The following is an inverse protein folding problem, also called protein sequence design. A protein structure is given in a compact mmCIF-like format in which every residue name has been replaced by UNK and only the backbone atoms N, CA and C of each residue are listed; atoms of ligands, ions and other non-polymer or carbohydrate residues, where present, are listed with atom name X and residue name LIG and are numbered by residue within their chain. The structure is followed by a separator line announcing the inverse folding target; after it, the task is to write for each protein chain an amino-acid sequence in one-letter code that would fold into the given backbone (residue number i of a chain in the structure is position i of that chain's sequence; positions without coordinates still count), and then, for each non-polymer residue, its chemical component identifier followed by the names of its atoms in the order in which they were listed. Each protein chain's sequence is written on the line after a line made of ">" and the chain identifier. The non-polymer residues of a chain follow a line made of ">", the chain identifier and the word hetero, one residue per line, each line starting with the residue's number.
data_IF_629545953195
#
_entry.id   IF_629545953195
#
_cell.length_a   1.000
_cell.length_b   1.000
_cell.length_c   1.000
_cell.angle_alpha   90.00
_cell.angle_beta   90.00
_cell.angle_gamma   90.00
#
_symmetry.space_group_name_H-M   'P 1'
#
loop_
_entity.id
_entity.type
_entity.pdbx_description
1 polymer ?
#
# COMPACT_ATOMS: atom_id res chain seq x y z
N UNK A 1 -1.94 -8.92 -30.35
CA UNK A 1 -2.49 -7.60 -31.13
C UNK A 1 -3.93 -8.52 -31.23
N UNK A 2 -3.83 -9.54 -32.03
CA UNK A 2 -5.28 -9.71 -32.52
C UNK A 2 -6.01 -10.38 -31.64
N UNK A 3 -6.06 -11.01 -30.72
CA UNK A 3 -6.68 -11.02 -29.42
C UNK A 3 -7.57 -9.86 -29.21
N UNK A 4 -6.56 -9.07 -28.41
CA UNK A 4 -7.00 -7.62 -28.00
C UNK A 4 -7.90 -6.50 -29.46
N UNK A 5 -7.75 -6.75 -30.13
CA UNK A 5 -8.72 -6.06 -31.54
C UNK A 5 -9.90 -7.01 -31.57
N UNK A 6 -9.65 -8.27 -31.43
CA UNK A 6 -11.09 -9.30 -31.40
C UNK A 6 -12.10 -8.91 -29.86
N UNK A 7 -11.32 -9.15 -29.22
CA UNK A 7 -12.21 -8.34 -27.89
C UNK A 7 -13.07 -7.34 -28.05
N UNK A 8 -11.85 -5.59 -28.39
CA UNK A 8 -12.55 -4.89 -28.84
C UNK A 8 -13.58 -4.36 -29.55
N UNK A 9 -14.12 -5.34 -30.93
CA UNK A 9 -14.53 -4.82 -31.80
C UNK A 9 -16.06 -6.01 -31.54
N UNK A 10 -15.46 -6.98 -30.90
CA UNK A 10 -16.57 -7.69 -29.74
C UNK A 10 -17.03 -7.45 -28.79
N UNK A 11 -17.35 -6.62 -27.88
CA UNK A 11 -17.06 -6.19 -26.88
C UNK A 11 -17.22 -6.74 -25.65
N UNK A 12 -15.94 -8.30 -26.20
CA UNK A 12 -15.76 -9.21 -25.11
C UNK A 12 -15.38 -8.99 -23.75
N UNK A 13 -14.79 -7.49 -23.36
CA UNK A 13 -14.15 -7.23 -21.99
C UNK A 13 -14.97 -8.43 -21.06
N UNK A 14 -16.05 -8.21 -20.72
CA UNK A 14 -17.63 -8.32 -19.81
C UNK A 14 -16.66 -9.78 -19.86
N UNK A 15 -16.70 -10.91 -20.34
CA UNK A 15 -16.96 -11.98 -20.58
C UNK A 15 -15.71 -12.95 -20.56
N UNK A 16 -14.43 -11.66 -20.82
CA UNK A 16 -12.66 -12.12 -20.45
C UNK A 16 -12.49 -11.85 -19.09
N UNK A 17 -13.12 -10.72 -18.69
CA UNK A 17 -13.08 -10.55 -17.21
C UNK A 17 -13.94 -11.55 -16.32
N UNK A 18 -14.62 -11.54 -15.98
CA UNK A 18 -15.35 -13.32 -15.85
C UNK A 18 -14.66 -14.38 -15.92
N UNK A 19 -13.87 -14.85 -17.11
CA UNK A 19 -13.40 -16.08 -16.73
C UNK A 19 -12.26 -15.84 -16.09
N UNK A 20 -11.40 -14.40 -16.03
CA UNK A 20 -10.30 -14.61 -15.31
C UNK A 20 -10.81 -14.78 -13.67
N UNK A 21 -12.01 -13.75 -13.02
CA UNK A 21 -12.60 -14.15 -11.81
C UNK A 21 -12.32 -15.85 -11.57
N UNK A 22 -13.91 -16.31 -12.23
CA UNK A 22 -13.77 -17.64 -12.26
C UNK A 22 -12.65 -18.50 -12.03
N UNK A 23 -11.21 -18.53 -12.66
CA UNK A 23 -10.04 -18.94 -12.44
C UNK A 23 -8.98 -18.66 -11.57
N UNK A 24 -9.60 -17.55 -10.49
CA UNK A 24 -9.64 -17.16 -9.39
C UNK A 24 -9.22 -17.64 -8.18
N UNK A 25 -7.99 -18.04 -7.55
CA UNK A 25 -7.98 -18.95 -6.53
C UNK A 25 -8.58 -17.93 -5.04
N UNK A 26 -8.89 -19.10 -4.53
CA UNK A 26 -9.37 -18.42 -2.55
C UNK A 26 -8.65 -19.24 -1.75
N UNK A 27 -8.50 -18.10 -0.73
CA UNK A 27 -7.74 -19.05 0.18
C UNK A 27 -8.29 -17.99 1.53
N UNK A 28 -7.70 -19.37 2.64
CA UNK A 28 -7.95 -18.72 3.62
C UNK A 28 -7.58 -17.27 4.13
N UNK A 29 -8.06 -16.24 5.22
CA UNK A 29 -7.74 -15.07 5.38
C UNK A 29 -8.42 -14.74 6.77
N UNK A 30 -8.06 -15.57 7.69
CA UNK A 30 -8.33 -15.92 9.09
C UNK A 30 -7.80 -15.00 10.09
N UNK A 31 -6.64 -14.69 9.85
CA UNK A 31 -6.29 -13.17 10.53
C UNK A 31 -6.71 -11.98 10.24
N UNK A 32 -7.09 -11.79 9.32
CA UNK A 32 -7.63 -10.45 8.95
C UNK A 32 -9.43 -10.09 9.33
N UNK A 33 -9.96 -11.11 9.23
CA UNK A 33 -11.17 -11.27 10.55
C UNK A 33 -10.95 -11.28 11.62
N UNK A 34 -9.96 -11.56 12.66
CA UNK A 34 -10.32 -11.70 13.87
C UNK A 34 -10.60 -10.28 14.14
N UNK A 35 -11.17 -10.20 15.79
CA UNK A 35 -11.74 -8.83 16.22
C UNK A 35 -11.31 -8.29 16.15
N UNK A 36 -10.43 -7.94 17.03
CA UNK A 36 -9.16 -7.24 16.93
C UNK A 36 -8.17 -6.37 15.81
N UNK A 37 -8.40 -7.05 14.72
CA UNK A 37 -7.81 -6.95 13.13
C UNK A 37 -9.30 -6.09 12.41
N UNK A 38 -10.14 -5.54 12.66
CA UNK A 38 -11.54 -4.69 11.89
C UNK A 38 -11.02 -3.77 11.94
N UNK A 39 -10.37 -2.84 12.72
CA UNK A 39 -10.17 -1.23 12.58
C UNK A 39 -8.89 -0.94 11.82
N UNK A 40 -8.02 -2.23 11.57
CA UNK A 40 -6.79 -2.14 10.57
C UNK A 40 -7.23 -2.25 8.74
N UNK A 41 -8.55 -2.43 8.79
CA UNK A 41 -8.77 -3.22 7.45
C UNK A 41 -9.86 -1.85 6.82
N UNK A 42 -9.24 -1.44 5.79
CA UNK A 42 -10.20 -0.26 4.82
C UNK A 42 -11.64 -0.64 4.39
N UNK A 43 -11.53 -1.94 3.85
CA UNK A 43 -12.46 -2.17 3.42
C UNK A 43 -12.83 -3.63 4.30
N UNK A 44 -14.32 -4.13 4.07
CA UNK A 44 -14.95 -5.31 4.77
C UNK A 44 -14.81 -6.34 3.52
N UNK A 45 -14.46 -6.16 2.70
CA UNK A 45 -14.25 -6.99 1.78
C UNK A 45 -13.67 -7.08 0.68
N UNK A 46 -12.20 -6.74 1.27
CA UNK A 46 -10.27 -6.66 0.57
C UNK A 46 -9.68 -7.36 1.61
N UNK A 47 -9.17 -8.72 1.89
CA UNK A 47 -8.44 -8.96 3.07
C UNK A 47 -6.89 -9.80 2.38
N UNK A 48 -6.10 -9.74 3.38
CA UNK A 48 -5.35 -10.49 2.91
C UNK A 48 -5.07 -12.11 2.82
N UNK A 49 -4.32 -12.86 2.61
CA UNK A 49 -4.69 -14.42 2.76
C UNK A 49 -3.29 -14.48 3.40
N UNK A 50 -3.57 -15.54 4.17
CA UNK A 50 -2.97 -16.13 5.43
C UNK A 50 -1.30 -16.16 5.35
N UNK A 51 -1.40 -16.93 3.85
CA UNK A 51 -0.32 -17.66 3.56
C UNK A 51 0.58 -16.67 2.75
N UNK A 52 0.44 -15.51 2.40
CA UNK A 52 0.96 -14.07 1.73
C UNK A 52 1.04 -12.87 2.55
N UNK A 53 0.35 -12.98 3.76
CA UNK A 53 0.27 -11.55 4.25
C UNK A 53 1.54 -11.21 4.72
N UNK A 54 1.73 -10.03 5.11
CA UNK A 54 2.94 -9.44 5.56
C UNK A 54 3.02 -9.50 7.31
N UNK A 55 4.16 -10.11 8.29
CA UNK A 55 3.59 -9.84 9.18
C UNK A 55 4.94 -8.99 10.41
N UNK A 56 4.27 -7.81 10.71
CA UNK A 56 5.25 -7.31 11.78
C UNK A 56 5.61 -7.57 12.95
N UNK A 57 7.21 -7.18 12.86
CA UNK A 57 7.52 -7.63 14.20
C UNK A 57 6.86 -6.28 15.40
N UNK A 58 5.68 -6.29 15.57
CA UNK A 58 5.28 -5.60 17.03
C UNK A 58 4.02 -6.94 17.90
N UNK A 59 3.41 -6.48 18.46
CA UNK A 59 2.61 -7.12 19.47
C UNK A 59 1.39 -7.59 18.58
N UNK A 60 0.70 -6.78 18.04
CA UNK A 60 -0.06 -7.40 16.88
C UNK A 60 0.56 -7.54 15.55
N UNK A 61 0.84 -8.59 14.87
CA UNK A 61 1.79 -8.73 13.71
C UNK A 61 0.58 -8.25 12.35
N UNK A 62 -0.21 -8.00 12.80
CA UNK A 62 -1.49 -7.82 11.43
C UNK A 62 -1.10 -6.64 10.82
N UNK A 63 -1.27 -6.18 9.30
CA UNK A 63 -1.08 -5.36 8.54
C UNK A 63 -1.82 -6.02 7.40
N UNK A 64 -2.77 -5.45 6.29
CA UNK A 64 -3.90 -5.21 5.84
C UNK A 64 -2.81 -5.37 4.43
N UNK A 65 -1.46 -6.33 3.95
CA UNK A 65 -0.76 -6.42 3.26
C UNK A 65 -0.56 -7.47 2.67
N UNK A 66 -0.32 -7.60 1.18
CA UNK A 66 0.63 -9.27 0.85
C UNK A 66 1.56 -9.33 -0.09
N UNK A 67 2.46 -9.94 0.12
CA UNK A 67 3.56 -10.55 -0.76
C UNK A 67 3.32 -10.83 -1.98
N UNK A 68 3.75 -10.65 -3.28
CA UNK A 68 3.07 -11.01 -4.30
C UNK A 68 4.93 -11.26 -5.48
N UNK A 69 4.58 -12.28 -5.30
CA UNK A 69 6.09 -12.94 -5.63
C UNK A 69 5.74 -13.45 -7.65
N UNK A 70 6.29 -13.03 -8.42
CA UNK A 70 6.10 -13.56 -9.95
C UNK A 70 7.36 -14.18 -9.98
N UNK A 71 7.67 -15.25 -10.34
CA UNK A 71 8.82 -15.73 -10.34
C UNK A 71 9.38 -15.53 -11.61
N UNK A 72 8.81 -16.13 -12.86
CA UNK A 72 9.12 -15.78 -14.26
C UNK A 72 9.94 -14.43 -14.31
N UNK A 73 9.43 -13.37 -14.13
CA UNK A 73 9.82 -11.71 -14.10
C UNK A 73 11.04 -11.86 -12.71
N UNK A 74 11.39 -12.94 -12.25
CA UNK A 74 12.07 -12.47 -10.45
C UNK A 74 12.25 -10.77 -9.77
N UNK A 75 10.53 -11.05 -9.52
CA UNK A 75 10.32 -9.33 -9.04
C UNK A 75 9.24 -10.05 -7.88
N UNK A 76 9.52 -9.30 -6.57
CA UNK A 76 8.70 -9.17 -5.75
C UNK A 76 8.15 -8.11 -5.46
N UNK A 77 6.84 -7.80 -4.82
CA UNK A 77 6.13 -6.61 -4.51
C UNK A 77 5.50 -6.67 -3.07
N UNK A 78 5.06 -5.80 -2.66
CA UNK A 78 4.18 -5.62 -1.59
C UNK A 78 3.00 -4.71 -1.94
N UNK A 79 1.65 -5.43 -2.08
CA UNK A 79 0.37 -4.69 -2.59
C UNK A 79 0.07 -4.45 -0.99
N UNK A 80 -0.57 -3.50 -0.53
CA UNK A 80 -1.34 -2.98 0.60
C UNK A 80 -2.00 -1.72 0.54
N UNK A 81 -3.43 -2.28 1.16
CA UNK A 81 -4.56 -0.53 1.35
C UNK A 81 -3.43 0.34 1.48
N UNK A 82 -4.22 1.81 1.25
CA UNK A 82 -4.28 3.19 1.40
C UNK A 82 -4.14 2.89 3.19
N UNK A 83 -3.32 3.83 3.43
CA UNK A 83 -2.94 3.58 5.23
C UNK A 83 -4.45 4.07 5.40
N UNK A 84 -4.89 3.62 6.82
CA UNK A 84 -5.80 3.88 7.59
C UNK A 84 -5.43 4.96 9.02
N UNK A 85 -5.91 6.19 9.68
CA UNK A 85 -5.16 7.04 10.33
C UNK A 85 -4.46 6.45 11.56
N UNK A 86 -4.76 5.04 12.20
CA UNK A 86 -4.24 4.30 12.90
C UNK A 86 -3.52 3.09 12.51
N UNK A 87 -3.14 3.38 11.25
CA UNK A 87 -1.69 2.34 10.72
C UNK A 87 -0.92 2.71 9.77
N UNK A 88 -1.16 4.31 10.26
CA UNK A 88 0.11 5.03 9.32
C UNK A 88 1.43 4.17 9.65
N UNK A 89 1.88 4.54 10.84
CA UNK A 89 2.41 3.85 11.65
C UNK A 89 2.93 2.17 11.36
N UNK A 90 2.48 1.62 11.55
CA UNK A 90 2.08 -0.13 10.89
C UNK A 90 2.55 -0.17 9.55
N UNK A 91 2.45 0.89 8.15
CA UNK A 91 2.69 1.19 7.08
C UNK A 91 3.91 0.83 7.47
N UNK A 92 5.18 2.13 7.98
CA UNK A 92 6.12 2.71 7.74
C UNK A 92 7.01 1.69 8.38
N UNK A 93 6.26 1.13 10.08
CA UNK A 93 7.21 -0.19 9.93
C UNK A 93 7.35 -1.64 9.14
N UNK A 94 6.74 -1.52 8.22
CA UNK A 94 6.37 -2.54 7.27
C UNK A 94 7.30 -2.01 6.37
N UNK A 95 7.61 -0.36 5.83
CA UNK A 95 8.34 -0.16 4.65
C UNK A 95 9.74 -0.91 5.56
N UNK A 96 10.23 -0.10 6.81
CA UNK A 96 11.33 -0.27 7.42
C UNK A 96 11.54 -1.78 7.90
N UNK A 97 10.62 -2.92 7.78
CA UNK A 97 11.12 -4.44 8.11
C UNK A 97 11.39 -5.02 6.84
N UNK A 98 10.73 -4.85 6.07
CA UNK A 98 11.10 -5.24 4.31
C UNK A 98 12.33 -4.34 3.36
N UNK A 99 12.88 -3.39 4.18
CA UNK A 99 14.13 -2.99 3.27
C UNK A 99 13.39 -2.48 2.28
N UNK A 100 11.99 -2.13 2.02
CA UNK A 100 11.40 -1.22 0.49
C UNK A 100 12.36 0.31 0.34
N UNK A 101 12.37 0.40 -0.49
CA UNK A 101 13.12 1.17 -1.29
C UNK A 101 12.44 2.23 -1.78
N UNK A 102 11.39 1.81 -2.61
CA UNK A 102 10.42 2.76 -2.81
C UNK A 102 8.87 2.35 -2.24
N UNK A 103 7.96 3.30 -2.25
CA UNK A 103 6.61 3.49 -2.23
C UNK A 103 6.08 3.77 -3.56
N UNK A 104 5.51 3.20 -4.23
CA UNK A 104 4.37 3.97 -5.03
C UNK A 104 2.92 4.03 -4.61
N UNK A 105 2.23 5.28 -4.97
CA UNK A 105 0.55 5.32 -4.32
C UNK A 105 0.19 5.84 -5.44
N UNK A 106 -1.17 4.86 -6.24
CA UNK A 106 -1.79 5.21 -7.31
C UNK A 106 -2.99 5.81 -7.11
N UNK A 107 -3.42 6.19 -5.74
CA UNK A 107 -4.71 7.11 -5.32
C UNK A 107 -4.63 8.42 -5.47
N UNK A 108 -5.32 9.16 -5.62
CA UNK A 108 -5.48 10.52 -4.34
C UNK A 108 -5.81 10.28 -2.56
N UNK A 109 -5.55 11.23 -1.84
CA UNK A 109 -6.13 10.97 -0.64
C UNK A 109 -7.64 11.26 -0.86
N UNK A 110 -8.12 11.84 -1.35
CA UNK A 110 -9.51 12.06 -1.40
C UNK A 110 -9.77 11.88 -3.09
N UNK A 111 -10.65 11.01 -3.09
CA UNK A 111 -11.25 10.91 -4.52
C UNK A 111 -13.16 10.93 -4.42
N UNK A 112 -13.52 11.65 -5.26
CA UNK A 112 -14.92 11.94 -5.34
C UNK A 112 -16.16 12.26 -4.03
N UNK A 113 -14.89 13.32 -3.50
CA UNK A 113 -15.22 13.74 -2.18
C UNK A 113 -15.57 12.30 -0.92
N UNK A 114 -14.45 11.56 -1.13
CA UNK A 114 -14.44 10.16 0.01
C UNK A 114 -12.77 10.51 -0.06
N UNK A 115 -12.54 9.84 1.42
CA UNK A 115 -11.23 9.74 1.72
C UNK A 115 -10.65 8.16 1.58
N UNK A 116 -9.63 8.14 0.80
CA UNK A 116 -9.17 6.62 0.16
C UNK A 116 -8.04 6.55 0.96
N UNK A 117 -6.85 7.94 1.24
CA UNK A 117 -5.83 7.35 2.30
C UNK A 117 -5.67 8.57 3.28
N UNK A 118 -5.09 8.34 4.12
CA UNK A 118 -4.44 9.24 5.04
C UNK A 118 -3.04 9.83 4.77
N UNK A 119 -2.72 11.08 5.21
CA UNK A 119 -1.89 11.43 4.72
C UNK A 119 -0.64 10.93 5.83
N UNK A 120 -0.17 9.84 4.89
CA UNK A 120 0.64 8.87 5.84
C UNK A 120 2.40 9.48 5.69
N UNK A 121 2.68 10.34 5.00
CA UNK A 121 3.95 11.41 4.78
C UNK A 121 4.02 12.46 4.83
N UNK A 122 4.99 13.48 5.15
CA UNK A 122 4.85 15.11 5.32
C UNK A 122 4.52 15.28 4.27
N UNK A 123 3.43 16.58 4.48
CA UNK A 123 3.09 17.37 3.11
C UNK A 123 3.82 18.22 2.41
N UNK A 124 5.29 18.96 3.30
CA UNK A 124 5.99 19.74 2.49
C UNK A 124 7.90 19.20 3.07
N UNK A 125 8.32 19.78 2.14
CA UNK A 125 10.02 19.83 1.75
C UNK A 125 10.23 19.86 3.78
N UNK A 126 10.96 19.34 4.30
CA UNK A 126 11.82 19.80 5.84
C UNK A 126 10.81 19.31 6.55
N UNK A 127 9.59 18.71 6.65
CA UNK A 127 8.75 18.41 7.24
C UNK A 127 9.03 17.15 7.72
N UNK A 128 8.79 17.27 8.80
CA UNK A 128 9.15 15.52 9.75
C UNK A 128 7.89 14.91 9.88
N UNK A 129 7.64 13.46 10.23
CA UNK A 129 6.39 13.07 10.66
C UNK A 129 6.89 11.51 11.49
N UNK A 130 6.60 11.80 12.89
CA UNK A 130 6.89 11.20 13.90
C UNK A 130 5.77 9.81 14.36
N UNK A 131 6.31 8.68 14.50
CA UNK A 131 5.69 7.78 15.37
C UNK A 131 6.22 6.81 16.26
N UNK A 132 5.97 7.96 17.49
CA UNK A 132 6.61 7.79 18.82
C UNK A 132 6.38 6.11 19.11
N UNK A 133 5.17 5.27 19.11
CA UNK A 133 5.06 4.17 19.41
C UNK A 133 5.88 3.20 18.70
N UNK A 134 6.06 3.52 17.64
CA UNK A 134 7.47 1.98 16.92
C UNK A 134 8.57 3.08 16.91
N UNK A 135 8.94 3.87 17.15
CA UNK A 135 10.22 4.50 17.34
C UNK A 135 10.40 5.05 16.19
N UNK A 136 9.56 5.00 14.27
CA UNK A 136 9.71 5.64 13.56
C UNK A 136 9.56 6.87 13.09
N UNK A 137 10.86 7.83 12.48
CA UNK A 137 10.70 8.89 11.87
C UNK A 137 10.79 9.41 10.24
N UNK A 138 9.42 9.77 9.46
CA UNK A 138 9.98 10.08 8.50
C UNK A 138 10.35 11.57 8.14
N UNK A 139 11.11 11.79 6.96
CA UNK A 139 11.23 13.18 6.59
C UNK A 139 11.21 13.44 4.98
N UNK A 140 10.22 14.56 4.59
CA UNK A 140 10.08 15.00 3.63
C UNK A 140 11.49 15.39 3.15
N UNK A 141 12.48 14.99 2.32
CA UNK A 141 13.60 15.58 1.72
C UNK A 141 13.97 16.40 0.32
N UNK A 142 12.46 16.31 -0.53
CA UNK A 142 12.23 16.67 -1.68
C UNK A 142 11.15 16.24 -2.10
N UNK A 143 10.20 17.02 -3.00
CA UNK A 143 9.48 17.02 -4.23
C UNK A 143 9.70 16.85 -5.68
N UNK A 144 9.98 15.51 -6.52
CA UNK A 144 10.33 15.58 -7.66
C UNK A 144 9.02 16.05 -8.70
N UNK A 145 8.36 16.44 -9.03
CA UNK A 145 7.58 16.50 -9.67
C UNK A 145 7.35 16.67 -11.34
N UNK A 146 7.45 15.77 -12.06
CA UNK A 146 7.18 15.33 -13.52
C UNK A 146 5.11 15.79 -13.54
N UNK A 147 4.64 16.71 -14.09
CA UNK A 147 3.86 16.46 -14.39
C UNK A 147 3.38 15.54 -15.78
N UNK A 148 2.47 14.08 -15.45
CA UNK A 148 2.08 13.33 -16.22
C UNK A 148 0.40 14.13 -16.70
N UNK A 149 1.13 14.67 -17.73
CA UNK A 149 -0.16 14.74 -18.53
C UNK A 149 -0.98 14.09 -19.63
N UNK A 150 -2.12 13.97 -19.59
CA UNK A 150 -3.06 13.89 -20.60
C UNK A 150 -4.33 14.23 -20.13
N UNK A 151 -4.57 15.19 -21.08
CA UNK A 151 -5.92 15.71 -21.33
C UNK A 151 -6.95 14.84 -21.92
N UNK A 152 -7.42 14.25 -20.89
CA UNK A 152 -8.54 13.79 -20.82
C UNK A 152 -9.17 14.05 -19.04
N UNK A 153 -10.10 14.87 -18.82
CA UNK A 153 -10.42 14.71 -17.01
C UNK A 153 -11.11 13.70 -16.85
N UNK A 154 -10.00 13.91 -15.52
CA UNK A 154 -10.07 12.34 -14.32
C UNK A 154 -9.28 11.80 -14.30
N UNK A 155 -7.46 11.77 -14.49
CA UNK A 155 -6.78 10.78 -14.48
C UNK A 155 -5.73 11.02 -13.72
N UNK A 156 -6.03 10.30 -12.70
CA UNK A 156 -5.21 10.81 -10.95
C UNK A 156 -3.75 10.97 -11.09
N UNK A 157 -3.83 11.96 -10.41
CA UNK A 157 -1.85 12.22 -9.78
C UNK A 157 -1.32 11.11 -9.57
N UNK A 158 -0.72 9.76 -10.07
CA UNK A 158 0.35 9.21 -9.59
C UNK A 158 1.56 10.08 -8.62
N UNK A 159 1.46 10.25 -7.91
CA UNK A 159 2.54 10.62 -6.92
C UNK A 159 3.70 9.97 -6.50
N UNK A 160 4.74 9.79 -7.34
CA UNK A 160 5.84 8.81 -7.20
C UNK A 160 6.47 9.15 -6.02
N UNK A 161 6.65 9.80 -4.67
CA UNK A 161 7.07 10.23 -3.52
C UNK A 161 8.64 9.26 -3.57
N UNK A 162 9.93 9.58 -4.64
CA UNK A 162 10.69 8.86 -4.49
C UNK A 162 11.64 9.52 -3.32
N UNK A 163 11.33 10.53 -2.55
CA UNK A 163 12.56 10.90 -2.06
C UNK A 163 11.94 10.76 0.05
N UNK A 164 11.53 9.34 0.25
CA UNK A 164 11.50 9.63 1.59
C UNK A 164 12.46 8.93 2.63
N UNK A 165 12.99 9.54 3.30
CA UNK A 165 14.30 8.82 4.06
C UNK A 165 13.35 8.48 5.74
N UNK A 166 13.31 7.09 5.62
CA UNK A 166 12.54 6.54 6.86
C UNK A 166 13.94 7.02 8.11
N UNK A 167 14.15 7.16 9.32
CA UNK A 167 15.19 6.81 10.70
C UNK A 167 14.37 6.46 11.78
N UNK A 168 15.66 5.50 12.48
CA UNK A 168 14.79 5.17 14.27
C UNK A 168 15.52 5.98 14.89
N UNK A 169 14.37 6.33 15.81
CA UNK A 169 14.64 7.48 17.14
C UNK A 169 15.37 6.48 18.06
N UNK A 170 16.46 6.53 18.10
CA UNK A 170 17.46 6.21 19.25
C UNK A 170 16.56 6.48 20.65
N UNK A 171 16.22 5.59 21.76
CA UNK A 171 15.69 5.41 22.81
C UNK A 171 16.83 6.56 23.48
N UNK A 172 16.93 7.66 23.91
CA UNK A 172 17.65 8.63 24.99
C UNK A 172 17.39 7.85 26.77
N UNK A 173 16.28 7.39 26.76
CA UNK A 173 16.41 5.92 27.92
C UNK A 173 17.34 5.23 27.84
N UNK A 174 18.13 4.97 28.23
CA UNK A 174 18.84 3.51 28.30
C UNK A 174 18.36 2.31 29.21
N UNK A 175 16.88 1.83 28.33
CA UNK A 175 16.03 0.71 28.94
C UNK A 175 16.23 -0.04 26.81
N UNK A 176 17.15 -1.32 26.91
CA UNK A 176 16.58 -2.00 26.13
C UNK A 176 15.62 -3.04 26.41
N UNK A 177 14.78 -3.48 25.03
CA UNK A 177 13.99 -3.79 25.22
C UNK A 177 13.98 -4.91 23.97
#
# INVERSE_FOLDING_TARGET
>A
MQEFEALDAGNGWPQAYFKVDDLCRNYPYHVARASENRSRNRYRDVSPYDHSRVCLKAQNDYINASFVVVEEAHRSYILTQGPLPNTCGHFWLMVWQQDSKAVIMLNQLVEKGSIKCSQYWPPFQGQTLLFEEIGIRVHMLGEEGKPYHTEEENVSKTCLHRLLYTSRVKSTTGKTL
#
